data_IF_400264767590
#
_entry.id   IF_400264767590
#
_cell.length_a   1.000
_cell.length_b   1.000
_cell.length_c   1.000
_cell.angle_alpha   90.00
_cell.angle_beta   90.00
_cell.angle_gamma   90.00
#
_symmetry.space_group_name_H-M   'P 1'
#
loop_
_entity.id
_entity.type
_entity.pdbx_description
1 polymer ?
#
# COMPACT_ATOMS: atom_id res chain seq x y z
N UNK A 1 -10.60 -9.56 -0.44
CA UNK A 1 -9.13 -8.82 -0.59
C UNK A 1 -8.69 -8.77 -2.53
N UNK A 2 -8.20 -7.87 -2.42
CA UNK A 2 -7.57 -7.81 -4.65
C UNK A 2 -6.12 -7.89 -3.86
N UNK A 3 -4.96 -8.25 -4.68
CA UNK A 3 -3.69 -8.20 -4.98
C UNK A 3 -3.36 -6.87 -5.00
N UNK A 4 -3.65 -6.24 -5.97
CA UNK A 4 -3.95 -4.09 -6.39
C UNK A 4 -4.94 -4.05 -6.52
N UNK A 5 -4.80 -2.54 -6.49
CA UNK A 5 -5.99 -1.61 -6.67
C UNK A 5 -6.54 -1.58 -8.40
N UNK A 6 -6.09 -2.05 -9.38
CA UNK A 6 -7.18 -1.83 -10.38
C UNK A 6 -7.84 -3.13 -10.14
N UNK A 7 -7.32 -4.15 -9.95
CA UNK A 7 -7.62 -5.61 -9.72
C UNK A 7 -9.18 -5.36 -8.96
N UNK A 8 -8.90 -4.26 -7.70
CA UNK A 8 -10.57 -3.70 -6.65
C UNK A 8 -11.35 -3.09 -7.34
N UNK A 9 -10.55 -1.97 -8.42
CA UNK A 9 -11.82 -1.26 -9.87
C UNK A 9 -12.51 -2.42 -10.38
N UNK A 10 -11.85 -3.08 -10.98
CA UNK A 10 -12.59 -4.64 -11.75
C UNK A 10 -13.73 -5.05 -11.41
N UNK A 11 -12.77 -5.58 -10.03
CA UNK A 11 -13.97 -6.00 -8.61
C UNK A 11 -15.38 -5.36 -8.18
N UNK A 12 -14.87 -4.27 -8.17
CA UNK A 12 -16.04 -3.33 -7.70
C UNK A 12 -17.20 -2.96 -9.18
N UNK A 13 -16.46 -2.91 -10.00
CA UNK A 13 -17.46 -2.85 -11.47
C UNK A 13 -17.85 -3.75 -11.81
N UNK A 14 -17.19 -5.10 -11.32
CA UNK A 14 -18.35 -6.20 -11.94
C UNK A 14 -19.53 -6.56 -10.56
N UNK A 15 -19.03 -6.60 -9.37
CA UNK A 15 -20.47 -6.57 -8.26
C UNK A 15 -21.46 -5.22 -8.53
N UNK A 16 -20.93 -4.41 -9.27
CA UNK A 16 -21.88 -3.20 -9.43
C UNK A 16 -23.26 -3.60 -10.49
N UNK A 17 -22.24 -3.95 -11.51
CA UNK A 17 -23.17 -4.63 -12.74
C UNK A 17 -24.01 -5.63 -12.17
N UNK A 18 -23.75 -6.31 -11.27
CA UNK A 18 -24.16 -7.76 -10.58
C UNK A 18 -25.49 -7.08 -9.82
N UNK A 19 -25.37 -6.25 -9.38
CA UNK A 19 -26.54 -5.47 -8.25
C UNK A 19 -26.19 -5.96 -7.07
N UNK A 20 -24.89 -6.04 -6.90
CA UNK A 20 -24.29 -6.71 -5.75
C UNK A 20 -23.08 -5.90 -4.34
N UNK A 21 -23.12 -5.78 -3.44
CA UNK A 21 -22.62 -5.02 -2.17
C UNK A 21 -21.14 -5.81 -1.46
N UNK A 22 -19.96 -5.60 -1.73
CA UNK A 22 -19.27 -6.14 -1.07
C UNK A 22 -18.01 -5.30 -0.53
N UNK A 23 -17.43 -5.23 0.73
CA UNK A 23 -15.93 -4.99 1.26
C UNK A 23 -14.90 -5.01 0.06
N UNK A 24 -14.62 -4.05 -0.06
CA UNK A 24 -13.27 -4.62 -0.92
C UNK A 24 -11.63 -3.89 -0.18
N UNK A 25 -10.81 -4.89 -0.02
CA UNK A 25 -9.46 -4.54 0.35
C UNK A 25 -8.84 -4.98 -0.59
N UNK A 26 -7.65 -3.57 -0.33
CA UNK A 26 -6.83 -3.95 -1.64
C UNK A 26 -5.29 -3.69 -1.08
N UNK A 27 -4.29 -3.52 -1.59
CA UNK A 27 -2.85 -3.45 -1.06
C UNK A 27 -2.26 -2.21 -2.73
N UNK A 28 -1.39 -1.59 -2.53
CA UNK A 28 -0.70 -1.22 -2.75
C UNK A 28 -0.23 0.64 -2.48
N UNK A 29 -1.39 1.46 -2.35
CA UNK A 29 -1.53 2.63 -2.04
C UNK A 29 -1.00 3.71 -2.94
N UNK A 30 -1.47 3.69 -3.98
CA UNK A 30 -1.23 4.11 -5.51
C UNK A 30 -2.11 5.48 -5.23
N UNK A 31 -2.03 6.63 -6.43
CA UNK A 31 -2.88 7.91 -5.58
C UNK A 31 -4.16 7.41 -5.95
N UNK A 32 -4.54 6.69 -7.65
CA UNK A 32 -5.81 6.47 -8.05
C UNK A 32 -6.62 5.48 -6.79
N UNK A 33 -5.45 4.43 -6.55
CA UNK A 33 -6.57 3.07 -5.38
C UNK A 33 -6.94 4.47 -4.08
N UNK A 34 -5.78 5.77 -3.57
CA UNK A 34 -6.28 6.10 -2.15
C UNK A 34 -7.85 7.05 -2.52
N UNK A 35 -7.74 7.50 -3.70
CA UNK A 35 -9.09 8.50 -4.58
C UNK A 35 -9.95 7.03 -4.06
N UNK A 36 -9.83 6.10 -4.79
CA UNK A 36 -10.85 4.85 -4.63
C UNK A 36 -11.46 5.24 -3.25
N UNK A 37 -10.16 5.05 -1.97
CA UNK A 37 -10.96 4.95 -0.69
C UNK A 37 -11.36 6.46 -0.49
N UNK A 38 -10.92 7.17 -0.86
CA UNK A 38 -11.71 8.32 -0.57
C UNK A 38 -13.48 8.37 -1.52
N UNK A 39 -13.34 8.03 -2.38
CA UNK A 39 -14.58 7.86 -3.46
C UNK A 39 -15.67 6.61 -2.77
N UNK A 40 -14.94 6.03 -1.73
CA UNK A 40 -16.15 4.80 -0.97
C UNK A 40 -16.03 3.68 -2.33
N UNK A 41 -15.30 3.56 -3.24
CA UNK A 41 -15.35 2.25 -4.08
C UNK A 41 -14.61 1.03 -3.58
N UNK A 42 -13.34 1.76 -2.75
CA UNK A 42 -12.62 0.38 -1.68
C UNK A 42 -12.75 0.86 -0.41
N UNK A 43 -13.22 -0.17 0.38
CA UNK A 43 -13.16 -0.13 1.80
C UNK A 43 -11.75 0.68 2.40
N UNK A 44 -10.94 -0.12 2.24
CA UNK A 44 -9.22 -0.12 2.71
C UNK A 44 -7.83 -0.42 1.29
N UNK A 45 -6.56 0.31 1.95
CA UNK A 45 -5.86 0.09 0.98
C UNK A 45 -4.56 -0.40 1.91
N UNK A 46 -3.75 -0.93 1.77
CA UNK A 46 -2.27 -1.23 2.27
C UNK A 46 -1.39 -0.02 1.57
N UNK A 47 -0.92 0.53 2.15
CA UNK A 47 0.31 1.89 1.42
C UNK A 47 0.87 1.28 1.60
N UNK A 48 2.24 0.98 0.47
CA UNK A 48 3.56 1.15 0.68
C UNK A 48 4.29 2.07 -0.26
N UNK A 49 5.44 1.88 0.11
CA UNK A 49 6.26 2.87 -0.23
C UNK A 49 7.48 2.92 -1.20
N UNK A 50 7.24 2.38 -2.50
CA UNK A 50 8.05 2.07 -3.60
C UNK A 50 9.44 3.09 -3.90
N UNK A 51 9.19 4.29 -3.75
CA UNK A 51 10.46 5.26 -4.27
C UNK A 51 11.42 4.84 -3.07
N UNK A 52 11.07 4.77 -1.34
CA UNK A 52 11.80 4.37 -0.17
C UNK A 52 12.16 3.03 -1.08
N UNK A 53 11.52 1.78 -1.18
CA UNK A 53 12.02 0.49 -1.56
C UNK A 53 13.45 0.68 -2.90
N UNK A 54 13.11 1.17 -3.68
CA UNK A 54 14.25 1.09 -4.78
C UNK A 54 15.34 2.53 -4.36
N UNK A 55 15.24 3.67 -3.52
CA UNK A 55 16.14 3.85 -3.15
C UNK A 55 16.95 3.06 -2.17
N UNK A 56 16.27 2.69 -1.35
CA UNK A 56 17.45 1.73 -0.25
C UNK A 56 18.07 0.50 -0.89
N UNK A 57 17.07 -0.43 -2.17
CA UNK A 57 17.62 -1.21 -3.00
C UNK A 57 18.88 -0.47 -3.55
N UNK A 58 19.05 0.44 -3.93
CA UNK A 58 20.21 0.99 -4.75
C UNK A 58 21.18 1.60 -3.99
N UNK A 59 21.12 2.11 -2.70
CA UNK A 59 21.98 1.81 -1.76
C UNK A 59 22.71 1.09 -1.25
N UNK A 60 21.80 -0.35 -1.17
CA UNK A 60 22.56 -1.48 -0.37
C UNK A 60 23.19 -2.20 -1.62
N UNK A 61 23.02 -2.13 -3.06
CA UNK A 61 24.01 -2.55 -4.23
C UNK A 61 25.17 -1.46 -4.02
N UNK A 62 24.95 -0.49 -3.89
CA UNK A 62 26.19 0.73 -4.33
C UNK A 62 27.01 0.40 -3.01
N UNK A 63 26.68 0.16 -1.53
CA UNK A 63 27.25 -0.02 0.08
C UNK A 63 28.26 -1.13 -0.22
N UNK A 64 27.14 -2.47 -0.88
CA UNK A 64 27.73 -3.74 -1.14
C UNK A 64 29.34 -3.87 -1.81
N UNK A 65 28.78 -3.27 -3.20
CA UNK A 65 30.24 -2.70 -4.19
C UNK A 65 31.04 -2.04 -3.51
N UNK A 66 30.99 -0.91 -2.98
CA UNK A 66 31.79 -0.19 -2.90
C UNK A 66 33.00 -0.25 -1.08
N UNK A 67 31.40 -0.57 -0.76
CA UNK A 67 32.35 -0.96 1.01
C UNK A 67 32.25 -1.98 1.70
N UNK A 68 32.06 -3.27 0.70
CA UNK A 68 31.65 -4.56 0.87
C UNK A 68 30.72 -4.78 2.55
N UNK A 69 29.82 -3.38 2.50
CA UNK A 69 28.41 -3.91 3.22
C UNK A 69 27.30 -4.22 3.18
N UNK A 70 27.21 -5.44 3.49
CA UNK A 70 25.76 -5.66 3.41
C UNK A 70 24.35 -5.30 4.12
N UNK A 71 23.23 -4.92 2.93
CA UNK A 71 22.15 -4.68 3.73
C UNK A 71 22.26 -5.18 5.56
N UNK A 72 21.11 -4.25 6.28
CA UNK A 72 21.10 -5.14 7.68
C UNK A 72 19.44 -5.23 7.87
N UNK A 73 19.09 -6.49 7.86
CA UNK A 73 18.17 -7.33 7.78
C UNK A 73 16.90 -6.13 8.91
N UNK A 74 15.66 -6.08 9.03
CA UNK A 74 15.05 -5.57 10.16
C UNK A 74 15.10 -6.95 11.37
N UNK A 75 15.06 -6.19 12.35
CA UNK A 75 15.29 -7.36 14.08
C UNK A 75 14.12 -8.25 13.85
N UNK A 76 14.30 -9.88 13.92
CA UNK A 76 13.07 -11.33 13.17
C UNK A 76 12.76 -11.50 12.50
N UNK A 77 13.11 -10.58 11.34
CA UNK A 77 13.01 -10.64 9.66
C UNK A 77 13.98 -11.38 9.29
N UNK A 78 13.71 -11.97 7.55
CA UNK A 78 14.67 -12.08 6.74
C UNK A 78 14.88 -11.10 5.86
N UNK A 79 14.00 -9.91 5.91
CA UNK A 79 14.25 -8.84 4.50
C UNK A 79 14.11 -7.60 5.82
N UNK A 80 14.61 -6.06 4.85
CA UNK A 80 14.01 -4.85 5.55
C UNK A 80 12.72 -4.38 5.26
N UNK A 81 12.03 -4.36 6.66
CA UNK A 81 10.62 -3.95 6.81
C UNK A 81 10.80 -2.50 6.55
N UNK A 82 10.38 -1.68 5.08
CA UNK A 82 9.89 -0.56 4.77
C UNK A 82 8.58 0.06 5.54
N UNK A 83 8.10 -0.78 5.88
CA UNK A 83 6.61 -0.55 6.36
C UNK A 83 5.74 -0.32 5.19
N UNK A 84 4.21 -0.66 6.05
CA UNK A 84 2.70 -0.16 5.28
C UNK A 84 2.41 0.62 6.37
N UNK A 85 1.11 1.00 5.54
CA UNK A 85 0.06 1.83 6.41
C UNK A 85 -1.24 1.54 5.55
N UNK A 86 -2.43 1.32 6.70
CA UNK A 86 -3.48 1.02 5.88
C UNK A 86 -4.24 2.18 5.98
N UNK A 87 -5.07 2.31 4.90
CA UNK A 87 -5.69 3.55 4.28
C UNK A 87 -7.10 3.21 4.29
N UNK A 88 -7.90 4.00 5.32
CA UNK A 88 -9.17 3.80 5.27
C UNK A 88 -9.71 5.10 5.75
N UNK A 89 -11.44 5.41 5.12
CA UNK A 89 -12.18 6.47 6.21
C UNK A 89 -12.81 5.81 7.16
N UNK A 90 -13.12 5.06 7.00
CA UNK A 90 -14.05 3.25 7.97
C UNK A 90 -12.76 3.12 9.55
N UNK A 91 -12.07 4.13 10.03
CA UNK A 91 -11.29 3.50 11.15
C UNK A 91 -12.09 2.63 11.79
N UNK A 92 -11.49 1.22 12.28
CA UNK A 92 -12.02 0.44 13.35
C UNK A 92 -10.96 0.69 14.76
N UNK A 93 -11.58 0.25 15.64
CA UNK A 93 -11.00 0.66 16.73
C UNK A 93 -10.01 -0.76 17.45
N UNK A 94 -8.81 -0.48 17.77
CA UNK A 94 -7.61 -1.02 17.69
C UNK A 94 -6.61 -1.51 16.68
N UNK A 95 -7.03 -0.98 15.50
CA UNK A 95 -6.59 -1.05 13.68
C UNK A 95 -6.08 0.01 13.85
N UNK A 96 -4.66 0.52 14.01
CA UNK A 96 -4.30 1.46 13.96
C UNK A 96 -4.02 1.68 12.15
N UNK A 97 -4.54 2.82 11.58
CA UNK A 97 -5.23 3.28 10.27
C UNK A 97 -4.75 5.24 9.75
N UNK A 98 -4.56 5.31 8.86
CA UNK A 98 -4.90 6.66 8.36
C UNK A 98 -5.99 7.26 7.63
N UNK A 99 -6.41 8.21 7.77
CA UNK A 99 -7.15 8.45 6.79
C UNK A 99 -6.91 8.68 4.60
N UNK A 100 -7.88 8.87 4.13
CA UNK A 100 -7.56 8.67 2.62
C UNK A 100 -6.54 9.94 2.16
N UNK A 101 -6.73 11.35 3.12
CA UNK A 101 -5.95 12.76 2.93
C UNK A 101 -4.55 11.94 3.13
N UNK A 102 -4.20 11.13 4.51
CA UNK A 102 -2.45 11.20 4.23
C UNK A 102 -2.25 10.18 3.36
N UNK A 103 -3.23 9.18 2.80
CA UNK A 103 -2.80 8.55 1.38
C UNK A 103 -2.40 9.36 0.59
N UNK A 104 -3.38 9.72 -0.07
CA UNK A 104 -2.94 10.78 -1.08
C UNK A 104 -1.62 12.04 -0.70
N UNK A 105 -1.05 12.32 0.11
CA UNK A 105 -0.49 13.25 0.10
C UNK A 105 0.74 12.23 0.25
N UNK A 106 0.88 10.97 0.55
CA UNK A 106 2.20 10.46 0.80
C UNK A 106 1.93 9.20 -0.81
N UNK A 107 0.76 9.58 -1.57
CA UNK A 107 0.75 8.42 -2.61
C UNK A 107 2.03 8.69 -3.22
N UNK A 108 2.09 7.68 -4.33
CA UNK A 108 2.87 7.36 -5.66
C UNK A 108 2.10 7.28 -6.71
N UNK A 109 2.75 7.44 -7.65
CA UNK A 109 1.92 7.61 -9.44
C UNK A 109 1.27 9.21 -9.57
#
# INVERSE_FOLDING_TARGET
YTINEPTAAGASAALKAAGKKAIIVSVDGGKAGVQNVAAGVIGATSQQYPLKMASLGVQAIYDLITKGTKPKVTPGLDFYNTGVTLITDDPQAGVPSQKSAYGIANAWG
#
